data_IF_445321500285
#
_entry.id   IF_445321500285
#
_cell.length_a   1.000
_cell.length_b   1.000
_cell.length_c   1.000
_cell.angle_alpha   90.00
_cell.angle_beta   90.00
_cell.angle_gamma   90.00
#
_symmetry.space_group_name_H-M   'P 1'
#
loop_
_entity.id
_entity.type
_entity.pdbx_description
1 polymer ?
#
# COMPACT_ATOMS: atom_id res chain seq x y z
N UNK A 1 -43.31 -1.36 -7.93
CA UNK A 1 -41.85 -1.91 -7.63
C UNK A 1 -40.85 -1.02 -7.55
N UNK A 2 -40.43 -0.29 -6.38
CA UNK A 2 -39.78 0.53 -6.12
C UNK A 2 -38.71 -0.04 -5.59
N UNK A 3 -37.46 0.19 -6.09
CA UNK A 3 -36.26 -0.07 -5.09
C UNK A 3 -34.99 0.35 -6.35
N UNK A 4 -34.45 1.59 -6.88
CA UNK A 4 -33.21 1.77 -7.09
C UNK A 4 -32.43 3.18 -6.56
N UNK A 5 -32.25 2.92 -5.52
CA UNK A 5 -31.28 3.94 -4.33
C UNK A 5 -30.51 3.24 -3.48
N UNK A 6 -30.31 2.25 -3.69
CA UNK A 6 -28.88 1.55 -2.18
C UNK A 6 -27.45 1.33 -3.15
N UNK A 7 -27.25 2.04 -3.74
CA UNK A 7 -25.54 2.61 -4.17
C UNK A 7 -25.27 3.68 -4.14
N UNK A 8 -25.27 4.23 -3.29
CA UNK A 8 -24.49 5.60 -2.56
C UNK A 8 -24.26 6.23 -1.42
N UNK A 9 -24.34 5.03 -0.26
CA UNK A 9 -24.08 5.52 0.99
C UNK A 9 -22.99 5.34 1.76
N UNK A 10 -21.97 4.29 0.87
CA UNK A 10 -20.84 4.64 1.20
C UNK A 10 -19.40 5.69 1.41
N UNK A 11 -20.00 6.55 0.03
CA UNK A 11 -18.92 7.47 -0.59
C UNK A 11 -19.06 9.09 0.37
N UNK A 12 -20.41 9.08 1.17
CA UNK A 12 -20.29 10.33 2.18
C UNK A 12 -19.93 10.18 3.69
N UNK A 13 -19.56 8.86 4.00
CA UNK A 13 -18.80 8.90 5.43
C UNK A 13 -17.88 9.22 5.46
N UNK A 14 -16.89 9.77 4.38
CA UNK A 14 -15.07 9.97 4.73
C UNK A 14 -15.63 12.00 4.82
N UNK A 15 -16.84 12.34 4.10
CA UNK A 15 -16.65 13.92 4.32
C UNK A 15 -17.28 14.23 6.03
N UNK A 16 -17.11 13.34 6.54
CA UNK A 16 -17.77 14.28 7.89
C UNK A 16 -16.61 13.75 9.60
N UNK A 17 -15.27 13.84 8.64
CA UNK A 17 -13.68 13.46 9.41
C UNK A 17 -13.60 15.17 9.37
N UNK A 18 -14.12 15.83 8.29
CA UNK A 18 -13.45 17.23 7.83
C UNK A 18 -13.94 18.22 8.94
N UNK A 19 -14.38 17.99 9.67
CA UNK A 19 -15.77 19.31 10.61
C UNK A 19 -15.04 19.02 12.08
N UNK A 20 -14.25 18.32 12.28
CA UNK A 20 -13.33 18.10 13.74
C UNK A 20 -12.78 19.15 13.84
N UNK A 21 -12.68 20.57 13.92
CA UNK A 21 -11.88 21.38 14.31
C UNK A 21 -12.34 21.75 16.15
N UNK A 22 -11.69 20.92 17.12
CA UNK A 22 -11.95 21.47 18.36
C UNK A 22 -11.45 20.15 19.25
N UNK A 23 -10.65 19.17 18.41
CA UNK A 23 -9.89 18.51 19.10
C UNK A 23 -8.64 19.24 19.29
N UNK A 24 -7.90 19.05 21.01
CA UNK A 24 -7.13 19.95 21.79
C UNK A 24 -5.73 19.18 20.79
N UNK A 25 -4.92 20.19 20.34
CA UNK A 25 -3.99 19.79 19.43
C UNK A 25 -3.00 18.92 20.25
N UNK A 26 -2.63 18.05 20.20
CA UNK A 26 -1.64 17.15 21.02
C UNK A 26 -0.71 16.84 20.25
N UNK A 27 0.71 17.64 20.18
CA UNK A 27 1.75 16.79 19.52
C UNK A 27 2.24 15.67 19.90
N UNK A 28 2.61 15.64 21.35
CA UNK A 28 2.99 14.31 21.97
C UNK A 28 2.49 12.93 21.28
N UNK A 29 1.05 13.06 21.10
CA UNK A 29 0.10 11.71 20.87
C UNK A 29 0.23 11.55 19.21
N UNK A 30 0.33 12.78 18.65
CA UNK A 30 1.00 12.55 16.98
C UNK A 30 2.24 12.22 16.86
N UNK A 31 3.15 12.46 17.63
CA UNK A 31 4.67 11.92 17.28
C UNK A 31 4.55 10.80 17.82
N UNK A 32 3.93 10.36 18.41
CA UNK A 32 3.58 8.70 19.15
C UNK A 32 3.13 7.97 18.38
N UNK A 33 2.38 8.40 17.38
CA UNK A 33 1.59 7.96 16.02
C UNK A 33 2.65 7.59 15.01
N UNK A 34 3.39 8.88 14.33
CA UNK A 34 4.60 8.95 13.79
C UNK A 34 5.26 8.08 14.07
N UNK A 35 6.40 7.86 15.18
CA UNK A 35 7.18 6.96 15.87
C UNK A 35 6.59 5.82 15.52
N UNK A 36 5.36 5.21 15.43
CA UNK A 36 4.98 3.90 15.23
C UNK A 36 4.47 3.59 14.22
N UNK A 37 4.40 4.46 12.80
CA UNK A 37 4.40 4.26 11.37
C UNK A 37 5.62 3.90 10.76
N UNK A 38 6.73 4.98 11.83
CA UNK A 38 8.30 4.58 10.97
C UNK A 38 8.50 3.38 11.52
N UNK A 39 8.07 2.96 12.40
CA UNK A 39 8.75 1.22 12.66
C UNK A 39 8.18 0.14 11.70
N UNK A 40 6.44 0.63 11.34
CA UNK A 40 5.98 -0.19 10.46
C UNK A 40 6.30 -0.39 9.37
N UNK A 41 7.16 1.15 8.54
CA UNK A 41 7.76 1.38 7.24
C UNK A 41 9.33 0.70 7.33
N UNK A 42 9.79 0.83 8.52
CA UNK A 42 10.86 -0.03 8.37
C UNK A 42 11.00 -1.44 8.24
N UNK A 43 9.82 -2.38 8.98
CA UNK A 43 9.83 -3.80 9.21
C UNK A 43 9.50 -4.35 7.49
N UNK A 44 8.50 -3.32 7.32
CA UNK A 44 8.15 -3.11 5.40
C UNK A 44 9.21 -3.65 4.54
N UNK A 45 10.15 -2.98 4.87
CA UNK A 45 11.18 -2.56 3.81
C UNK A 45 11.07 -1.34 2.60
N UNK A 46 10.33 -0.05 3.45
CA UNK A 46 9.77 0.32 2.26
C UNK A 46 11.02 1.53 1.95
N UNK A 47 11.00 1.91 1.24
CA UNK A 47 12.14 2.63 0.47
C UNK A 47 12.95 3.62 1.34
N UNK A 48 14.13 3.71 1.15
CA UNK A 48 14.84 4.39 2.04
C UNK A 48 14.67 5.73 2.21
N UNK A 49 14.55 6.04 0.57
CA UNK A 49 14.28 7.58 0.68
C UNK A 49 13.35 8.41 0.99
N UNK A 50 11.77 7.72 0.96
CA UNK A 50 11.20 7.89 1.53
C UNK A 50 10.75 8.19 2.63
N UNK A 51 11.59 6.97 3.95
CA UNK A 51 11.80 6.74 4.88
C UNK A 51 12.36 8.44 5.46
N UNK A 52 13.33 9.19 4.74
CA UNK A 52 14.33 9.71 5.35
C UNK A 52 13.54 10.75 4.97
N UNK A 53 12.68 11.04 4.03
CA UNK A 53 11.80 12.57 3.85
C UNK A 53 10.64 12.67 5.12
N UNK A 54 9.78 11.48 5.50
CA UNK A 54 8.95 11.35 6.63
C UNK A 54 9.78 11.86 8.14
N UNK A 55 10.85 11.07 7.69
CA UNK A 55 11.66 11.51 9.25
C UNK A 55 12.11 12.64 9.60
N UNK A 56 12.36 13.58 8.36
CA UNK A 56 13.14 14.98 8.68
C UNK A 56 11.70 15.66 9.10
N UNK A 57 10.76 15.52 8.28
CA UNK A 57 9.19 15.97 9.44
C UNK A 57 9.21 15.52 10.68
N UNK A 58 9.17 14.56 10.97
CA UNK A 58 9.15 13.50 12.44
C UNK A 58 9.64 14.55 13.68
N UNK A 59 11.07 14.84 12.93
CA UNK A 59 12.42 15.56 14.14
C UNK A 59 12.09 16.85 13.77
N UNK A 60 11.81 17.80 13.03
CA UNK A 60 11.12 19.01 13.21
C UNK A 60 10.12 18.82 13.79
N UNK A 61 8.94 18.07 13.69
CA UNK A 61 7.95 17.99 14.94
C UNK A 61 8.11 17.75 16.23
N UNK A 62 9.37 16.80 16.29
CA UNK A 62 9.87 16.59 17.83
C UNK A 62 11.06 18.19 18.26
N UNK A 63 11.60 18.87 17.44
CA UNK A 63 11.63 20.22 17.71
C UNK A 63 11.07 21.52 18.00
N UNK A 64 9.94 21.47 16.93
CA UNK A 64 8.91 22.42 17.51
C UNK A 64 7.93 21.94 18.36
N UNK A 65 8.02 21.00 19.34
CA UNK A 65 7.60 20.46 20.28
C UNK A 65 7.80 20.52 21.18
N UNK A 66 9.44 20.56 21.33
CA UNK A 66 9.89 20.75 22.72
C UNK A 66 10.27 22.64 22.36
N UNK A 67 10.04 23.37 21.15
CA UNK A 67 9.83 24.69 21.53
C UNK A 67 8.78 25.73 21.97
N UNK A 68 7.55 24.32 22.22
CA UNK A 68 6.27 24.94 22.96
C UNK A 68 5.17 24.89 21.42
N UNK A 69 5.65 24.88 20.04
CA UNK A 69 4.46 25.10 19.16
C UNK A 69 4.42 23.97 18.78
N UNK A 70 3.23 23.50 19.44
CA UNK A 70 1.93 22.69 19.53
C UNK A 70 1.41 21.77 18.62
N UNK A 71 0.78 23.38 17.70
CA UNK A 71 0.12 23.08 16.97
C UNK A 71 0.72 22.84 15.22
N UNK A 72 1.99 23.52 15.32
CA UNK A 72 3.17 23.05 14.21
C UNK A 72 3.83 21.85 14.13
N UNK A 73 4.14 21.41 15.26
CA UNK A 73 4.77 20.16 15.97
C UNK A 73 3.82 18.91 15.34
N UNK A 74 2.44 18.96 16.07
CA UNK A 74 0.75 18.17 15.54
C UNK A 74 1.24 17.58 13.72
N UNK A 75 1.22 19.04 13.24
CA UNK A 75 0.81 19.18 12.22
C UNK A 75 1.55 18.28 10.67
N UNK A 76 3.06 18.75 11.50
CA UNK A 76 4.52 18.11 10.89
C UNK A 76 4.19 16.80 11.17
N UNK A 77 3.98 16.34 12.62
CA UNK A 77 4.00 14.98 12.72
C UNK A 77 2.86 14.10 11.60
N UNK A 78 2.24 14.32 11.54
CA UNK A 78 0.86 13.92 10.97
C UNK A 78 1.09 13.66 9.82
N UNK A 79 1.62 15.04 9.32
CA UNK A 79 2.60 14.77 7.55
C UNK A 79 3.56 13.60 7.62
N UNK A 80 4.36 13.55 8.86
CA UNK A 80 5.21 12.12 8.26
C UNK A 80 3.97 10.67 9.09
N UNK A 81 3.34 10.45 9.72
CA UNK A 81 2.50 9.62 9.35
C UNK A 81 2.03 9.46 7.70
N UNK A 82 1.29 10.63 7.43
CA UNK A 82 0.88 10.09 5.77
C UNK A 82 2.26 9.59 4.82
N UNK A 83 3.27 10.04 5.14
CA UNK A 83 4.58 9.69 4.22
C UNK A 83 5.20 8.53 4.75
N UNK A 84 4.74 7.64 5.95
CA UNK A 84 5.26 6.49 6.25
C UNK A 84 3.92 5.54 5.71
N UNK A 85 3.01 5.73 5.81
CA UNK A 85 1.78 5.18 5.07
C UNK A 85 1.99 5.08 3.49
N UNK A 86 2.25 6.15 3.07
CA UNK A 86 2.78 6.01 1.40
C UNK A 86 3.96 5.45 1.20
N UNK A 87 5.24 5.53 2.14
CA UNK A 87 6.10 4.43 1.78
C UNK A 87 6.08 3.03 1.92
N UNK A 88 5.18 2.48 2.73
CA UNK A 88 4.66 1.30 3.05
C UNK A 88 3.50 0.90 1.41
N UNK A 89 2.92 1.25 1.74
CA UNK A 89 1.74 1.47 0.79
C UNK A 89 2.49 1.34 -1.16
N UNK A 90 3.44 2.01 -1.01
CA UNK A 90 4.50 1.75 -1.90
C UNK A 90 5.71 0.14 -2.23
N UNK A 91 5.71 0.11 -1.20
CA UNK A 91 6.64 -1.09 -1.43
C UNK A 91 5.40 -2.35 -1.18
N UNK A 92 4.20 -2.87 -0.53
CA UNK A 92 3.35 -3.50 -0.93
C UNK A 92 3.32 -3.74 -2.64
N UNK A 93 2.88 -2.64 -2.95
CA UNK A 93 2.26 -2.36 -4.12
C UNK A 93 3.50 -3.20 -5.29
N UNK A 94 4.71 -2.74 -5.06
CA UNK A 94 6.21 -3.23 -5.71
C UNK A 94 6.05 -4.64 -5.69
N UNK A 95 5.85 -5.34 -4.43
CA UNK A 95 5.76 -6.47 -4.52
C UNK A 95 4.76 -7.17 -4.88
N UNK A 96 3.60 -6.84 -4.67
CA UNK A 96 2.40 -7.17 -6.01
C UNK A 96 2.50 -7.34 -7.12
N UNK A 97 3.38 -6.25 -7.43
CA UNK A 97 3.77 -6.43 -8.85
C UNK A 97 4.57 -7.22 -9.54
N UNK A 98 5.72 -7.61 -8.67
CA UNK A 98 6.80 -8.80 -8.58
C UNK A 98 6.34 -9.88 -8.54
N UNK A 99 5.21 -10.16 -7.97
CA UNK A 99 4.89 -11.58 -7.86
C UNK A 99 3.89 -11.84 -9.28
N UNK A 100 3.21 -11.16 -9.26
CA UNK A 100 1.80 -10.38 -10.63
C UNK A 100 2.97 -11.01 -11.38
N UNK A 101 3.89 -10.55 -11.78
CA UNK A 101 4.75 -10.89 -13.13
C UNK A 101 5.38 -12.15 -12.95
N UNK A 102 6.02 -12.37 -11.78
CA UNK A 102 6.36 -13.69 -11.95
C UNK A 102 5.51 -14.83 -12.10
N UNK A 103 3.97 -15.20 -11.49
CA UNK A 103 3.18 -15.72 -11.95
C UNK A 103 2.67 -15.46 -13.41
N UNK A 104 2.35 -14.68 -13.85
CA UNK A 104 2.16 -14.45 -15.29
C UNK A 104 3.15 -15.51 -16.25
N UNK A 105 4.19 -15.55 -15.60
CA UNK A 105 5.66 -15.99 -16.41
C UNK A 105 5.22 -17.71 -16.44
N UNK A 106 5.19 -17.99 -14.89
CA UNK A 106 4.79 -19.30 -14.93
C UNK A 106 4.18 -19.90 -15.67
N UNK A 107 2.53 -19.35 -15.65
CA UNK A 107 1.55 -19.72 -16.40
C UNK A 107 1.34 -20.04 -17.96
N UNK A 108 2.42 -18.89 -18.54
CA UNK A 108 2.57 -18.59 -19.30
C UNK A 108 3.57 -19.54 -19.99
N UNK A 109 4.83 -20.30 -19.47
CA UNK A 109 5.47 -21.60 -19.41
C UNK A 109 4.97 -23.01 -19.20
N UNK A 110 3.71 -22.67 -18.16
CA UNK A 110 2.61 -24.20 -17.91
C UNK A 110 1.76 -24.24 -19.61
N UNK A 111 1.24 -22.95 -19.94
CA UNK A 111 0.68 -23.59 -21.39
C UNK A 111 1.24 -23.82 -22.43
N UNK A 112 2.76 -23.36 -22.83
CA UNK A 112 3.36 -23.88 -23.85
C UNK A 112 4.01 -24.88 -23.55
N UNK A 113 4.20 -25.39 -22.37
CA UNK A 113 4.69 -27.06 -22.15
C UNK A 113 3.26 -28.00 -22.41
N UNK A 114 2.12 -27.09 -21.85
CA UNK A 114 0.67 -28.15 -22.33
C UNK A 114 0.40 -28.32 -23.95
N UNK A 115 0.72 -27.06 -25.06
CA UNK A 115 0.98 -27.21 -26.10
C UNK A 115 1.97 -28.24 -26.58
N UNK A 116 3.35 -28.36 -26.25
CA UNK A 116 4.14 -29.33 -26.43
C UNK A 116 3.71 -30.46 -26.48
N UNK A 117 2.99 -31.05 -25.05
CA UNK A 117 2.65 -32.09 -25.00
C UNK A 117 1.38 -33.00 -26.06
N UNK A 118 0.74 -31.54 -25.81
CA UNK A 118 -0.87 -32.47 -27.30
C UNK A 118 -0.38 -32.15 -28.24
N UNK A 119 0.98 -31.83 -28.63
CA UNK A 119 1.00 -31.82 -30.36
C UNK A 119 1.97 -32.83 -30.03
N UNK A 120 2.78 -33.97 -29.42
CA UNK A 120 3.53 -34.88 -29.17
C UNK A 120 2.42 -36.18 -29.35
N UNK A 121 1.07 -36.11 -28.60
CA UNK A 121 0.42 -36.93 -28.36
C UNK A 121 -0.32 -37.27 -29.43
N UNK A 122 -1.01 -36.01 -30.23
CA UNK A 122 -1.39 -35.99 -31.67
C UNK A 122 -0.86 -36.28 -32.71
N UNK A 123 0.22 -36.63 -32.22
CA UNK A 123 1.48 -37.14 -33.30
C UNK A 123 1.39 -38.78 -32.74
N UNK A 124 1.77 -39.17 -32.09
CA UNK A 124 1.66 -40.31 -31.55
C UNK A 124 0.60 -41.46 -32.20
N UNK A 125 -0.84 -40.33 -31.86
CA UNK A 125 -2.30 -41.49 -32.18
C UNK A 125 -2.19 -40.97 -33.45
N UNK A 126 -2.01 -40.35 -34.01
CA UNK A 126 -2.08 -40.17 -35.74
C UNK A 126 -0.91 -40.94 -36.43
N UNK A 127 -0.08 -41.25 -35.68
CA UNK A 127 0.86 -41.73 -36.23
C UNK A 127 0.54 -43.54 -36.15
N UNK A 128 -0.05 -43.89 -34.68
CA UNK A 128 -0.44 -45.12 -34.41
C UNK A 128 -1.64 -45.71 -35.03
N UNK A 129 -2.43 -45.00 -35.29
CA UNK A 129 -4.12 -45.02 -36.02
C UNK A 129 -3.64 -45.50 -37.18
N UNK A 130 -2.23 -45.60 -37.74
CA UNK A 130 -2.13 -46.14 -39.62
C UNK A 130 -2.01 -47.68 -39.11
N UNK A 131 -2.78 -48.39 -38.99
CA UNK A 131 -1.85 -49.81 -38.99
C UNK A 131 -3.08 -50.29 -40.10
#
# INVERSE_FOLDING_TARGET
MKTKYLIAGTALASLAFLSGCAASVNATKSIEVADSNKAIAEETKADTAQIEAANAKLDSAKALQASGEEEQAAALAEESVLDYKLAVANAELKAAKTEDEKVEKELRGDVERKLIYQSILDQETKNGGAK
#
